data_IF_652320473196
#
_entry.id   IF_652320473196
#
_cell.length_a   1.000
_cell.length_b   1.000
_cell.length_c   1.000
_cell.angle_alpha   90.00
_cell.angle_beta   90.00
_cell.angle_gamma   90.00
#
_symmetry.space_group_name_H-M   'P 1'
#
loop_
_entity.id
_entity.type
_entity.pdbx_description
1 polymer ?
#
# COMPACT_ATOMS: atom_id res chain seq x y z
N UNK A 1 -1.39 -4.48 -0.49
CA UNK A 1 -0.82 -3.19 0.03
C UNK A 1 -0.77 -2.91 1.37
N UNK A 2 0.23 -2.73 1.86
CA UNK A 2 0.17 -3.08 3.16
C UNK A 2 0.96 -2.25 3.95
N UNK A 3 1.13 -1.48 5.25
CA UNK A 3 1.82 -0.83 5.71
C UNK A 3 3.11 -1.73 6.45
N UNK A 4 4.06 -1.56 6.67
CA UNK A 4 5.71 -1.77 7.45
C UNK A 4 5.96 -0.69 8.15
N UNK A 5 5.52 -0.79 9.33
CA UNK A 5 5.87 0.22 10.35
C UNK A 5 6.75 0.17 11.43
N UNK A 6 8.04 0.67 12.26
CA UNK A 6 8.67 0.06 12.65
C UNK A 6 9.97 -0.17 12.30
N UNK A 7 10.24 0.58 10.72
CA UNK A 7 11.10 0.68 10.07
C UNK A 7 12.88 1.16 10.95
N UNK A 8 14.09 0.42 11.26
CA UNK A 8 15.54 1.16 11.88
C UNK A 8 15.43 2.47 11.30
N UNK A 9 15.69 3.53 11.81
CA UNK A 9 15.65 4.89 11.49
C UNK A 9 16.56 4.86 9.92
N UNK A 10 16.22 4.94 8.58
CA UNK A 10 17.00 5.39 7.66
C UNK A 10 17.74 6.78 7.51
N UNK A 11 18.79 6.79 6.93
CA UNK A 11 19.91 7.79 6.79
C UNK A 11 18.99 8.94 6.68
N UNK A 12 17.72 9.22 6.35
CA UNK A 12 16.66 10.09 6.67
C UNK A 12 15.47 9.95 7.65
N UNK A 13 16.05 10.47 9.51
CA UNK A 13 15.62 10.03 10.05
C UNK A 13 13.92 10.14 10.03
N UNK A 14 13.40 10.89 9.47
CA UNK A 14 12.39 11.36 9.41
C UNK A 14 11.42 10.37 8.62
N UNK A 15 11.60 9.38 7.90
CA UNK A 15 11.07 7.85 7.27
C UNK A 15 10.83 6.95 8.46
N UNK A 16 9.86 7.05 8.88
CA UNK A 16 9.59 5.84 9.42
C UNK A 16 8.47 4.56 9.39
N UNK A 17 8.02 4.57 7.94
CA UNK A 17 7.01 3.67 7.95
C UNK A 17 7.36 3.63 6.29
N UNK A 18 7.05 2.33 5.75
CA UNK A 18 6.99 1.88 3.98
C UNK A 18 5.48 1.66 3.82
N UNK A 19 5.07 1.60 2.87
CA UNK A 19 3.84 1.39 2.21
C UNK A 19 4.44 0.20 0.84
N UNK A 20 3.97 -1.19 0.88
CA UNK A 20 4.25 -2.26 0.24
C UNK A 20 3.53 -2.54 -0.54
N UNK A 21 3.69 -2.17 -1.88
CA UNK A 21 2.55 -2.57 -2.76
C UNK A 21 3.20 -3.25 -3.88
N UNK A 22 2.54 -4.67 -4.10
CA UNK A 22 2.40 -5.79 -4.28
C UNK A 22 1.91 -6.02 -5.92
N UNK A 23 2.51 -6.17 -6.79
CA UNK A 23 1.80 -6.45 -8.77
C UNK A 23 1.85 -7.40 -8.43
N UNK A 24 0.25 -8.30 -8.36
CA UNK A 24 0.33 -9.83 -8.48
C UNK A 24 0.86 -10.66 -9.60
N UNK A 25 0.43 -9.68 -10.65
CA UNK A 25 0.74 -10.45 -11.92
C UNK A 25 2.05 -10.87 -11.64
N UNK A 26 2.81 -9.74 -11.78
CA UNK A 26 4.41 -9.83 -12.19
C UNK A 26 5.04 -10.33 -10.71
N UNK A 27 4.75 -10.09 -9.80
CA UNK A 27 5.25 -10.45 -8.32
C UNK A 27 6.19 -9.50 -7.91
N UNK A 28 6.30 -8.10 -8.82
CA UNK A 28 6.98 -7.12 -7.92
C UNK A 28 6.47 -6.65 -7.05
N UNK A 29 7.40 -6.18 -5.95
CA UNK A 29 7.18 -5.03 -4.72
C UNK A 29 7.24 -3.88 -5.49
N UNK A 30 6.64 -3.17 -4.90
CA UNK A 30 7.54 -1.49 -5.12
C UNK A 30 7.10 -1.29 -3.17
N UNK A 31 7.98 -0.45 -2.75
CA UNK A 31 8.11 0.24 -1.73
C UNK A 31 7.97 1.21 -1.33
N UNK A 32 7.51 2.52 -0.64
CA UNK A 32 6.90 4.07 -0.79
C UNK A 32 7.40 4.07 0.76
N UNK A 33 8.15 4.91 0.80
CA UNK A 33 8.72 5.27 2.25
C UNK A 33 7.93 6.65 1.93
N UNK A 34 7.54 6.84 3.74
CA UNK A 34 6.88 7.68 4.63
C UNK A 34 7.27 7.80 5.58
N UNK A 35 6.67 9.01 6.21
CA UNK A 35 6.49 9.67 7.58
C UNK A 35 5.03 9.41 7.86
N UNK A 36 5.20 9.04 9.54
CA UNK A 36 4.34 8.31 10.02
C UNK A 36 3.22 9.27 10.53
N UNK A 37 3.02 10.17 9.82
CA UNK A 37 2.35 11.21 10.09
C UNK A 37 0.97 11.92 8.90
N UNK A 38 1.76 11.11 7.46
CA UNK A 38 0.83 11.51 6.55
C UNK A 38 -0.35 10.84 6.32
N UNK A 39 -0.86 12.08 5.75
CA UNK A 39 -2.53 12.15 5.41
C UNK A 39 -2.94 11.30 4.54
N UNK A 40 -4.28 10.71 4.34
CA UNK A 40 -4.93 10.20 3.21
C UNK A 40 -4.77 10.60 1.77
N UNK A 41 -4.50 12.15 1.50
CA UNK A 41 -4.24 12.83 0.03
C UNK A 41 -2.72 12.42 -0.03
N UNK A 42 -1.85 12.70 0.63
CA UNK A 42 -0.15 12.39 0.89
C UNK A 42 0.05 11.24 -0.01
N UNK A 43 -0.59 10.52 0.69
CA UNK A 43 -0.28 8.64 0.72
C UNK A 43 -0.93 8.62 -1.00
N UNK A 44 -2.23 8.67 -1.28
CA UNK A 44 -3.13 8.68 -2.03
C UNK A 44 -2.11 9.43 -3.62
N UNK A 45 -1.35 10.98 -3.57
CA UNK A 45 -0.60 11.70 -4.39
C UNK A 45 0.91 10.65 -4.80
N UNK A 46 1.35 10.25 -3.42
CA UNK A 46 2.66 9.55 -3.77
C UNK A 46 1.94 7.97 -4.55
N UNK A 47 0.97 7.46 -4.03
CA UNK A 47 1.02 5.94 -5.38
C UNK A 47 0.73 6.75 -6.57
N UNK A 48 0.08 7.73 -6.49
CA UNK A 48 -0.08 8.55 -7.90
C UNK A 48 0.96 8.43 -8.71
N UNK A 49 1.82 9.33 -8.24
CA UNK A 49 3.14 9.88 -9.03
C UNK A 49 4.12 8.24 -9.29
N UNK A 50 3.87 7.14 -8.12
CA UNK A 50 5.32 6.41 -8.24
C UNK A 50 4.73 5.00 -8.69
N UNK A 51 3.64 4.79 -8.43
CA UNK A 51 2.90 3.30 -8.68
C UNK A 51 2.03 3.04 -10.25
N UNK A 52 1.59 3.82 -10.34
CA UNK A 52 0.54 4.15 -11.65
C UNK A 52 1.32 4.51 -12.55
N UNK A 53 2.53 4.62 -13.04
CA UNK A 53 3.59 5.24 -14.20
C UNK A 53 4.08 3.77 -14.31
N UNK A 54 3.87 2.47 -13.06
CA UNK A 54 4.84 1.68 -13.49
C UNK A 54 3.59 0.50 -13.35
N UNK A 55 2.90 0.60 -12.95
CA UNK A 55 1.62 -0.50 -13.11
C UNK A 55 0.65 -0.54 -14.09
N UNK A 56 0.50 1.19 -14.08
CA UNK A 56 -0.94 1.46 -14.97
C UNK A 56 -2.16 1.47 -13.45
N UNK A 57 -3.61 1.70 -13.98
CA UNK A 57 -4.39 2.05 -12.77
C UNK A 57 -4.87 0.50 -12.49
N UNK A 58 -5.09 0.43 -11.16
CA UNK A 58 -5.16 -0.75 -10.35
C UNK A 58 -6.54 -0.74 -10.68
N UNK A 59 -7.03 -2.08 -10.85
CA UNK A 59 -8.20 -2.86 -10.94
C UNK A 59 -8.98 -2.98 -9.85
N UNK A 60 -7.85 -3.85 -9.41
CA UNK A 60 -8.33 -4.48 -8.05
C UNK A 60 -6.90 -4.60 -7.28
N UNK A 61 -7.42 -3.63 -5.48
CA UNK A 61 -6.64 -3.67 -4.68
C UNK A 61 -7.15 -4.67 -3.59
N UNK A 62 -6.04 -5.25 -3.11
CA UNK A 62 -6.42 -5.44 -1.36
C UNK A 62 -5.64 -4.73 -0.64
N UNK A 63 -6.05 -4.91 0.56
CA UNK A 63 -5.20 -3.57 1.36
C UNK A 63 -5.87 -4.13 3.11
N UNK A 64 -5.39 -4.05 4.08
CA UNK A 64 -5.66 -3.57 5.57
C UNK A 64 -6.34 -2.75 5.48
N UNK A 65 -7.05 -2.49 6.79
CA UNK A 65 -8.41 -1.94 7.10
C UNK A 65 -7.62 -0.50 7.60
N UNK A 66 -6.67 -0.27 7.11
CA UNK A 66 -5.84 1.29 7.86
C UNK A 66 -6.58 2.61 7.80
N UNK A 67 -7.33 3.56 8.45
CA UNK A 67 -7.96 4.50 8.42
C UNK A 67 -7.57 5.38 7.60
N UNK A 68 -6.19 5.24 6.74
CA UNK A 68 -5.78 6.01 5.14
C UNK A 68 -6.86 5.48 4.34
N UNK A 69 -6.80 3.48 4.23
CA UNK A 69 -7.26 3.43 3.04
C UNK A 69 -8.89 3.05 2.77
N UNK A 70 -9.45 2.89 4.32
CA UNK A 70 -10.24 3.13 4.60
C UNK A 70 -11.36 4.45 4.75
N UNK A 71 -10.48 5.35 4.69
CA UNK A 71 -11.14 6.72 4.52
C UNK A 71 -12.01 7.11 3.22
N UNK A 72 -12.95 8.56 3.27
CA UNK A 72 -13.71 8.75 2.30
C UNK A 72 -12.97 9.81 1.28
N UNK A 73 -11.79 10.29 1.14
CA UNK A 73 -10.85 10.21 0.70
C UNK A 73 -11.03 8.88 -0.70
N UNK A 74 -10.07 7.73 -0.15
CA UNK A 74 -9.78 6.40 -0.55
C UNK A 74 -11.14 6.23 -1.39
N UNK A 75 -12.26 6.10 -1.04
CA UNK A 75 -13.18 5.08 -1.21
C UNK A 75 -13.97 6.42 -2.18
N UNK A 76 -13.39 7.66 -2.35
CA UNK A 76 -14.52 8.50 -3.54
C UNK A 76 -12.86 8.02 -4.90
N UNK A 77 -11.63 8.32 -4.61
CA UNK A 77 -10.82 8.01 -6.03
C UNK A 77 -10.99 6.41 -6.25
N UNK A 78 -11.11 5.48 -5.37
CA UNK A 78 -11.88 4.19 -6.35
C UNK A 78 -12.95 4.00 -6.49
N UNK A 79 -13.78 5.20 -6.41
CA UNK A 79 -15.39 4.97 -7.47
C UNK A 79 -14.91 5.74 -8.78
N UNK A 80 -14.05 6.91 -8.87
CA UNK A 80 -14.14 7.74 -9.68
C UNK A 80 -12.84 6.90 -10.95
N UNK A 81 -11.82 5.96 -10.32
CA UNK A 81 -11.11 5.54 -11.02
C UNK A 81 -12.00 3.96 -11.45
N UNK A 82 -12.97 3.55 -11.06
CA UNK A 82 -13.49 1.92 -10.86
C UNK A 82 -12.83 0.92 -10.59
N UNK A 83 -11.96 1.70 -9.47
CA UNK A 83 -10.69 0.46 -8.88
C UNK A 83 -11.78 -0.32 -7.81
N UNK A 84 -11.68 -1.89 -7.56
CA UNK A 84 -12.16 -2.24 -6.66
C UNK A 84 -11.18 -2.69 -5.42
N UNK A 85 -12.00 -2.58 -4.19
CA UNK A 85 -10.93 -2.48 -3.46
C UNK A 85 -11.64 -3.87 -2.29
N UNK A 86 -10.68 -4.34 -1.80
CA UNK A 86 -11.37 -5.77 -1.11
C UNK A 86 -10.25 -5.62 0.44
N UNK A 87 -10.79 -5.41 1.58
CA UNK A 87 -9.80 -5.69 2.86
C UNK A 87 -9.56 -7.00 3.69
N UNK A 88 -8.20 -7.44 3.47
CA UNK A 88 -8.19 -8.45 4.82
C UNK A 88 -8.89 -8.49 5.82
N UNK A 89 -9.24 -9.58 6.21
CA UNK A 89 -9.40 -9.98 7.71
C UNK A 89 -7.81 -10.78 8.38
N UNK A 90 -7.76 -10.61 9.13
CA UNK A 90 -6.75 -11.77 10.10
C UNK A 90 -6.69 -12.90 9.57
N UNK A 91 -7.70 -13.95 9.23
CA UNK A 91 -8.32 -14.69 7.98
C UNK A 91 -7.32 -15.00 7.17
N UNK A 92 -7.88 -14.18 5.87
CA UNK A 92 -7.18 -14.08 5.02
C UNK A 92 -5.57 -13.87 4.52
N UNK A 93 -4.91 -13.51 5.79
CA UNK A 93 -3.18 -13.20 5.38
C UNK A 93 -2.54 -14.66 4.96
N UNK A 94 -3.23 -15.47 5.50
CA UNK A 94 -2.76 -17.31 5.17
C UNK A 94 -3.04 -17.51 3.89
N UNK A 95 -4.07 -17.24 3.46
CA UNK A 95 -4.08 -17.26 1.84
C UNK A 95 -3.00 -16.76 0.69
N UNK A 96 -2.86 -15.42 0.76
CA UNK A 96 -1.70 -14.74 0.08
C UNK A 96 0.05 -14.99 0.13
N UNK A 97 0.03 -15.90 0.91
CA UNK A 97 1.56 -16.25 1.60
C UNK A 97 2.87 -15.70 1.04
N UNK A 98 2.74 -15.99 -0.57
CA UNK A 98 4.02 -14.98 -1.30
C UNK A 98 4.21 -13.66 -1.56
N UNK A 99 2.91 -13.06 -1.77
CA UNK A 99 2.32 -11.50 -1.71
C UNK A 99 2.81 -11.20 -0.25
N UNK A 100 2.26 -12.01 0.91
CA UNK A 100 2.82 -11.58 2.05
C UNK A 100 4.05 -11.80 2.42
N UNK A 101 4.75 -12.83 2.14
CA UNK A 101 6.06 -12.80 2.07
C UNK A 101 6.71 -11.77 2.13
N UNK A 102 6.39 -11.67 0.53
CA UNK A 102 6.90 -10.07 0.09
C UNK A 102 7.07 -8.65 0.96
N UNK A 103 5.29 -8.57 1.18
CA UNK A 103 5.49 -7.67 2.03
C UNK A 103 5.99 -7.30 3.46
N UNK A 104 6.44 -8.27 4.41
CA UNK A 104 6.79 -9.11 5.61
C UNK A 104 8.22 -8.84 5.49
N UNK A 105 9.24 -9.11 4.39
CA UNK A 105 10.42 -9.86 4.61
C UNK A 105 11.11 -8.82 3.22
N UNK A 106 10.81 -7.12 3.75
CA UNK A 106 11.58 -6.05 2.72
C UNK A 106 13.05 -6.26 3.57
N UNK A 107 13.60 -6.71 1.85
CA UNK A 107 15.29 -7.22 1.81
C UNK A 107 15.49 -5.93 1.67
#
# INVERSE_FOLDING_TARGET
MDWVTALPPGEDRSFNACLVIVDKDSMTPMFLSFQKYETAMETAIMIWNRAIGHTGLFQNIMSDRDPIFTSALWTTLHNVFGTKVSFYTAYHRQTEGLAESLIQTPK
#
